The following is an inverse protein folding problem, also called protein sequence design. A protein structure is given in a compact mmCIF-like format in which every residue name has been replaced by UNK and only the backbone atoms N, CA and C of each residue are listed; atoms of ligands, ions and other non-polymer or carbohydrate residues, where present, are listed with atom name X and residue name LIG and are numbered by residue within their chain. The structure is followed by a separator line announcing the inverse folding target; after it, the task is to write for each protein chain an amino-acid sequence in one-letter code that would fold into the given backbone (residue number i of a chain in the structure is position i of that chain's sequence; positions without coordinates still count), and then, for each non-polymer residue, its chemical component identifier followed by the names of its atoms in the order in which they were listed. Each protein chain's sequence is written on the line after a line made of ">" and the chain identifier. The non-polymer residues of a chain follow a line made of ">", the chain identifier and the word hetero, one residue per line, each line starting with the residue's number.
data_IF_085106338958
#
_entry.id   IF_085106338958
#
_cell.length_a   1.000
_cell.length_b   1.000
_cell.length_c   1.000
_cell.angle_alpha   90.00
_cell.angle_beta   90.00
_cell.angle_gamma   90.00
#
_symmetry.space_group_name_H-M   'P 1'
#
loop_
_entity.id
_entity.type
_entity.pdbx_description
1 polymer ?
2 non-polymer ?
3 non-polymer ?
4 non-polymer ?
5 water ?
#
# COMPACT_ATOMS: atom_id res chain seq x y z
N UNK A 1 -24.58 -2.11 -18.93
CA UNK A 1 -24.74 -1.14 -17.80
C UNK A 1 -25.90 -1.49 -16.82
N UNK A 2 -26.46 -2.68 -16.93
CA UNK A 2 -27.50 -3.12 -16.01
C UNK A 2 -27.02 -4.27 -15.10
N UNK A 3 -25.70 -4.51 -15.07
CA UNK A 3 -25.15 -5.57 -14.25
C UNK A 3 -24.98 -5.04 -12.82
N UNK A 4 -25.09 -5.95 -11.87
CA UNK A 4 -24.75 -5.65 -10.49
C UNK A 4 -23.26 -5.25 -10.39
N UNK A 5 -22.87 -4.56 -9.31
CA UNK A 5 -21.46 -4.26 -9.08
C UNK A 5 -20.64 -5.55 -9.05
N UNK A 6 -21.16 -6.56 -8.35
CA UNK A 6 -20.48 -7.85 -8.30
C UNK A 6 -20.22 -8.38 -9.73
N UNK A 7 -21.21 -8.27 -10.60
CA UNK A 7 -21.06 -8.81 -11.95
C UNK A 7 -20.13 -7.96 -12.83
N UNK A 8 -20.17 -6.65 -12.63
CA UNK A 8 -19.29 -5.71 -13.34
C UNK A 8 -17.85 -5.97 -12.98
N UNK A 9 -17.58 -6.07 -11.68
CA UNK A 9 -16.24 -6.43 -11.23
C UNK A 9 -15.79 -7.78 -11.81
N UNK A 10 -16.60 -8.81 -11.67
CA UNK A 10 -16.23 -10.12 -12.24
C UNK A 10 -15.90 -10.07 -13.76
N UNK A 11 -16.68 -9.32 -14.51
CA UNK A 11 -16.45 -9.12 -15.93
C UNK A 11 -15.04 -8.60 -16.17
N UNK A 12 -14.66 -7.55 -15.42
CA UNK A 12 -13.40 -6.90 -15.60
C UNK A 12 -12.24 -7.75 -15.09
N UNK A 13 -12.44 -8.46 -13.99
CA UNK A 13 -11.41 -9.38 -13.45
C UNK A 13 -11.06 -10.43 -14.48
N UNK A 14 -12.07 -10.98 -15.14
CA UNK A 14 -11.87 -12.00 -16.16
C UNK A 14 -11.22 -11.39 -17.39
N UNK A 15 -11.67 -10.21 -17.78
CA UNK A 15 -11.20 -9.55 -18.97
C UNK A 15 -9.72 -9.19 -18.86
N UNK A 16 -9.32 -8.63 -17.70
CA UNK A 16 -7.93 -8.26 -17.51
C UNK A 16 -7.05 -9.40 -16.99
N UNK A 17 -7.64 -10.59 -16.87
CA UNK A 17 -6.96 -11.79 -16.37
C UNK A 17 -6.39 -11.54 -14.95
N UNK A 18 -7.14 -10.83 -14.10
CA UNK A 18 -6.86 -10.83 -12.66
C UNK A 18 -7.32 -12.18 -12.07
N UNK A 19 -8.30 -12.82 -12.73
CA UNK A 19 -8.77 -14.17 -12.40
C UNK A 19 -8.70 -15.04 -13.64
N UNK A 20 -8.05 -16.20 -13.56
CA UNK A 20 -8.14 -17.21 -14.63
C UNK A 20 -8.94 -18.41 -14.17
N UNK A 21 -9.82 -18.90 -15.05
CA UNK A 21 -10.54 -20.13 -14.79
C UNK A 21 -10.15 -21.22 -15.78
N UNK A 22 -9.58 -22.30 -15.26
CA UNK A 22 -9.12 -23.42 -16.10
C UNK A 22 -9.57 -24.72 -15.42
N UNK A 23 -10.89 -24.94 -15.31
CA UNK A 23 -11.39 -26.11 -14.60
C UNK A 23 -10.94 -27.47 -15.19
N UNK A 24 -10.68 -27.52 -16.50
CA UNK A 24 -10.27 -28.78 -17.16
C UNK A 24 -8.77 -28.89 -17.40
N UNK A 25 -8.07 -27.83 -17.00
CA UNK A 25 -6.62 -27.83 -16.97
C UNK A 25 -6.19 -27.08 -15.69
N UNK A 26 -6.47 -27.67 -14.51
CA UNK A 26 -6.36 -26.87 -13.27
C UNK A 26 -4.94 -26.48 -12.87
N UNK A 27 -4.88 -25.44 -12.06
CA UNK A 27 -3.68 -24.96 -11.41
C UNK A 27 -3.42 -25.86 -10.23
N UNK A 28 -2.17 -25.87 -9.79
CA UNK A 28 -1.78 -26.49 -8.54
C UNK A 28 -1.54 -25.34 -7.59
N UNK A 29 -2.28 -25.34 -6.49
CA UNK A 29 -2.11 -24.37 -5.45
C UNK A 29 -0.98 -24.91 -4.61
N UNK A 30 -0.64 -24.22 -3.53
CA UNK A 30 0.26 -24.81 -2.52
C UNK A 30 -0.47 -26.04 -1.92
N UNK A 31 0.24 -26.84 -1.14
CA UNK A 31 -0.38 -27.91 -0.36
C UNK A 31 -0.95 -29.07 -1.19
N UNK A 32 -0.58 -29.14 -2.47
CA UNK A 32 -0.92 -30.27 -3.35
C UNK A 32 -2.33 -30.22 -3.91
N UNK A 33 -3.03 -29.11 -3.64
CA UNK A 33 -4.42 -28.89 -4.06
C UNK A 33 -4.43 -28.44 -5.52
N UNK A 34 -5.26 -29.10 -6.31
CA UNK A 34 -5.55 -28.63 -7.64
C UNK A 34 -6.79 -27.75 -7.58
N UNK A 35 -6.77 -26.65 -8.34
CA UNK A 35 -7.80 -25.63 -8.28
C UNK A 35 -8.13 -25.25 -9.70
N UNK A 36 -9.42 -25.09 -10.00
CA UNK A 36 -9.86 -24.57 -11.29
C UNK A 36 -9.70 -23.05 -11.42
N UNK A 37 -9.31 -22.35 -10.35
CA UNK A 37 -9.31 -20.88 -10.34
C UNK A 37 -7.96 -20.36 -9.87
N UNK A 38 -7.49 -19.29 -10.48
CA UNK A 38 -6.31 -18.56 -9.99
C UNK A 38 -6.68 -17.09 -9.95
N UNK A 39 -6.37 -16.44 -8.82
CA UNK A 39 -6.78 -15.08 -8.56
C UNK A 39 -5.56 -14.27 -8.23
N UNK A 40 -5.38 -13.15 -8.92
CA UNK A 40 -4.39 -12.16 -8.50
C UNK A 40 -4.92 -10.76 -8.75
N UNK A 41 -5.65 -10.24 -7.76
CA UNK A 41 -6.37 -9.01 -7.87
C UNK A 41 -5.40 -7.84 -7.76
N UNK A 42 -4.11 -8.11 -7.47
CA UNK A 42 -3.12 -7.01 -7.54
C UNK A 42 -2.98 -6.53 -8.99
N UNK A 43 -3.38 -7.36 -9.92
CA UNK A 43 -3.41 -6.97 -11.33
C UNK A 43 -4.38 -5.82 -11.54
N UNK A 44 -5.48 -5.75 -10.77
CA UNK A 44 -6.49 -4.66 -10.91
C UNK A 44 -5.85 -3.26 -10.71
N UNK A 45 -4.81 -3.22 -9.89
CA UNK A 45 -4.09 -1.98 -9.61
C UNK A 45 -3.46 -1.38 -10.83
N UNK A 46 -3.19 -2.19 -11.84
CA UNK A 46 -2.52 -1.73 -13.05
C UNK A 46 -3.50 -1.29 -14.16
N UNK A 47 -4.80 -1.39 -13.87
CA UNK A 47 -5.87 -1.08 -14.82
C UNK A 47 -6.80 -0.05 -14.20
N UNK A 48 -6.51 1.26 -14.41
CA UNK A 48 -7.24 2.34 -13.76
C UNK A 48 -8.78 2.23 -13.85
N UNK A 49 -9.31 1.82 -14.98
CA UNK A 49 -10.74 1.67 -15.15
C UNK A 49 -11.34 0.65 -14.17
N UNK A 50 -10.70 -0.52 -14.07
CA UNK A 50 -11.10 -1.57 -13.14
C UNK A 50 -10.84 -1.16 -11.69
N UNK A 51 -9.68 -0.57 -11.44
CA UNK A 51 -9.34 -0.07 -10.13
C UNK A 51 -10.36 0.96 -9.66
N UNK A 52 -10.74 1.91 -10.52
CA UNK A 52 -11.71 2.95 -10.15
C UNK A 52 -13.05 2.32 -9.79
N UNK A 53 -13.48 1.33 -10.56
CA UNK A 53 -14.69 0.61 -10.28
C UNK A 53 -14.73 -0.03 -8.89
N UNK A 54 -13.64 -0.73 -8.58
CA UNK A 54 -13.46 -1.38 -7.29
C UNK A 54 -13.37 -0.36 -6.12
N UNK A 55 -12.53 0.68 -6.28
CA UNK A 55 -12.32 1.65 -5.17
C UNK A 55 -13.61 2.45 -4.92
N UNK A 56 -14.29 2.86 -6.00
CA UNK A 56 -15.60 3.51 -5.86
C UNK A 56 -16.65 2.58 -5.24
N UNK A 57 -16.60 1.29 -5.58
CA UNK A 57 -17.50 0.27 -5.01
C UNK A 57 -17.25 0.15 -3.52
N UNK A 58 -15.99 0.06 -3.12
CA UNK A 58 -15.61 0.02 -1.69
C UNK A 58 -16.13 1.24 -0.94
N UNK A 59 -15.88 2.43 -1.47
CA UNK A 59 -16.32 3.65 -0.77
C UNK A 59 -17.85 3.63 -0.54
N UNK A 60 -18.55 3.21 -1.57
CA UNK A 60 -20.02 3.15 -1.50
C UNK A 60 -20.49 2.10 -0.47
N UNK A 61 -19.90 0.91 -0.46
CA UNK A 61 -20.33 -0.12 0.48
C UNK A 61 -19.98 0.25 1.91
N UNK A 62 -18.86 0.98 2.07
CA UNK A 62 -18.43 1.37 3.43
C UNK A 62 -19.38 2.41 4.02
N UNK A 63 -19.72 3.39 3.22
CA UNK A 63 -20.72 4.39 3.60
C UNK A 63 -22.06 3.76 3.94
N UNK A 64 -22.42 2.72 3.21
CA UNK A 64 -23.68 2.05 3.44
C UNK A 64 -23.63 1.17 4.71
N UNK A 65 -22.57 0.39 4.86
CA UNK A 65 -22.54 -0.57 5.97
C UNK A 65 -21.93 0.00 7.22
N UNK A 66 -20.91 0.85 7.06
CA UNK A 66 -20.14 1.41 8.20
C UNK A 66 -20.03 2.94 8.18
N UNK A 67 -21.18 3.67 8.17
CA UNK A 67 -21.15 5.10 7.98
C UNK A 67 -20.35 5.86 9.06
N UNK A 68 -20.16 5.25 10.23
CA UNK A 68 -19.57 5.89 11.40
C UNK A 68 -18.07 5.62 11.41
N UNK A 69 -17.54 5.00 10.35
CA UNK A 69 -16.08 4.70 10.25
C UNK A 69 -15.22 5.95 10.48
N UNK A 70 -14.12 5.77 11.22
CA UNK A 70 -13.19 6.87 11.50
C UNK A 70 -11.78 6.67 10.94
N UNK A 71 -11.45 5.42 10.64
CA UNK A 71 -10.15 5.07 10.12
C UNK A 71 -10.31 3.87 9.20
N UNK A 72 -9.59 3.91 8.09
CA UNK A 72 -9.53 2.82 7.09
C UNK A 72 -8.20 2.12 7.27
N UNK A 73 -8.19 0.79 7.46
CA UNK A 73 -6.91 0.10 7.71
C UNK A 73 -6.80 -0.93 6.56
N UNK A 74 -5.68 -0.98 5.84
CA UNK A 74 -5.46 -2.05 4.84
C UNK A 74 -4.68 -3.21 5.45
N UNK A 75 -4.97 -4.44 5.00
CA UNK A 75 -4.30 -5.67 5.47
C UNK A 75 -3.05 -5.79 4.67
N UNK A 76 -1.89 -5.95 5.31
CA UNK A 76 -0.62 -6.08 4.57
C UNK A 76 -0.65 -7.38 3.76
N UNK A 77 -0.16 -7.40 2.51
CA UNK A 77 0.25 -6.25 1.72
C UNK A 77 -0.84 -5.89 0.69
N UNK A 78 -1.53 -6.90 0.15
CA UNK A 78 -2.45 -6.74 -0.97
C UNK A 78 -3.61 -5.79 -0.71
N UNK A 79 -4.03 -5.65 0.55
CA UNK A 79 -5.16 -4.79 0.84
C UNK A 79 -4.75 -3.34 1.02
N UNK A 80 -3.44 -3.10 1.15
CA UNK A 80 -2.94 -1.75 1.44
C UNK A 80 -3.23 -0.71 0.31
N UNK A 81 -2.92 -1.05 -0.96
CA UNK A 81 -3.13 -0.03 -2.02
C UNK A 81 -4.60 0.35 -2.11
N UNK A 82 -5.49 -0.63 -2.06
CA UNK A 82 -6.91 -0.34 -2.11
C UNK A 82 -7.29 0.50 -0.92
N UNK A 83 -6.89 0.10 0.28
CA UNK A 83 -7.23 0.84 1.53
C UNK A 83 -6.76 2.28 1.46
N UNK A 84 -5.57 2.51 0.90
CA UNK A 84 -5.02 3.87 0.87
C UNK A 84 -5.85 4.74 -0.01
N UNK A 85 -6.20 4.23 -1.18
CA UNK A 85 -7.08 4.96 -2.11
C UNK A 85 -8.43 5.26 -1.50
N UNK A 86 -9.02 4.29 -0.84
CA UNK A 86 -10.30 4.51 -0.14
C UNK A 86 -10.20 5.63 0.91
N UNK A 87 -9.15 5.62 1.70
CA UNK A 87 -8.97 6.64 2.72
C UNK A 87 -8.81 8.03 2.08
N UNK A 88 -8.03 8.10 1.00
CA UNK A 88 -7.89 9.36 0.28
C UNK A 88 -9.27 9.85 -0.20
N UNK A 89 -10.03 8.97 -0.85
CA UNK A 89 -11.35 9.34 -1.39
C UNK A 89 -12.32 9.81 -0.29
N UNK A 90 -12.25 9.21 0.91
CA UNK A 90 -13.18 9.53 2.02
C UNK A 90 -12.64 10.64 2.95
N UNK A 91 -11.44 11.14 2.63
CA UNK A 91 -10.73 12.08 3.50
C UNK A 91 -10.68 11.58 4.94
N UNK A 92 -10.27 10.32 5.08
CA UNK A 92 -10.14 9.66 6.40
C UNK A 92 -8.69 9.23 6.71
N UNK A 93 -8.33 9.17 8.03
CA UNK A 93 -7.04 8.57 8.43
C UNK A 93 -6.88 7.21 7.73
N UNK A 94 -5.66 6.90 7.30
CA UNK A 94 -5.32 5.57 6.86
C UNK A 94 -4.30 4.96 7.85
N UNK A 95 -4.40 3.64 8.06
CA UNK A 95 -3.40 2.88 8.81
C UNK A 95 -3.24 1.57 8.05
N UNK A 96 -2.16 0.84 8.32
CA UNK A 96 -2.12 -0.53 7.77
C UNK A 96 -1.65 -1.51 8.78
N UNK A 97 -1.93 -2.78 8.54
CA UNK A 97 -1.73 -3.76 9.59
C UNK A 97 -0.79 -4.85 9.12
N UNK A 98 0.39 -4.93 9.71
CA UNK A 98 1.37 -5.92 9.28
C UNK A 98 0.91 -7.33 9.63
N UNK A 99 1.47 -8.32 8.95
CA UNK A 99 1.22 -9.71 9.23
C UNK A 99 1.75 -10.14 10.56
N UNK A 100 2.89 -9.57 10.92
CA UNK A 100 3.54 -9.84 12.19
C UNK A 100 4.29 -8.55 12.65
N UNK A 101 4.56 -8.43 13.96
CA UNK A 101 5.39 -7.32 14.47
C UNK A 101 6.76 -7.27 13.77
N UNK A 102 7.36 -6.08 13.72
CA UNK A 102 8.78 -5.96 13.31
C UNK A 102 9.68 -6.66 14.33
N UNK A 107 1.00 -3.69 20.45
CA UNK A 107 1.84 -2.50 20.41
C UNK A 107 2.98 -2.65 19.41
N UNK A 108 2.66 -3.23 18.23
CA UNK A 108 3.60 -3.37 17.10
C UNK A 108 3.11 -3.76 15.66
N UNK A 109 1.81 -3.98 15.41
CA UNK A 109 1.39 -4.38 14.05
C UNK A 109 0.73 -3.28 13.19
N UNK A 110 0.13 -2.27 13.83
CA UNK A 110 -0.56 -1.17 13.17
C UNK A 110 0.54 -0.17 12.79
N UNK A 111 0.58 0.22 11.52
CA UNK A 111 1.47 1.30 11.10
C UNK A 111 0.56 2.47 10.78
N UNK A 112 0.95 3.66 11.17
CA UNK A 112 0.04 4.80 11.18
C UNK A 112 -0.20 5.14 12.63
N UNK A 113 -1.28 5.89 12.90
CA UNK A 113 -1.61 6.28 14.29
C UNK A 113 -3.10 6.12 14.47
N UNK A 114 -3.48 5.28 15.42
CA UNK A 114 -4.89 4.95 15.62
C UNK A 114 -5.13 5.24 17.09
N UNK A 115 -6.15 6.05 17.37
CA UNK A 115 -6.50 6.47 18.72
C UNK A 115 -7.32 5.37 19.36
N UNK A 116 -7.20 5.21 20.66
CA UNK A 116 -8.02 4.24 21.36
C UNK A 116 -9.51 4.47 21.07
N UNK A 117 -10.22 3.42 20.66
CA UNK A 117 -11.68 3.51 20.46
C UNK A 117 -12.08 4.00 19.07
N UNK A 118 -11.08 4.30 18.24
CA UNK A 118 -11.35 4.77 16.91
C UNK A 118 -11.99 3.67 16.06
N UNK A 119 -13.05 4.02 15.35
CA UNK A 119 -13.88 3.06 14.63
C UNK A 119 -13.23 2.76 13.29
N UNK A 120 -12.91 1.50 13.08
CA UNK A 120 -12.12 1.07 11.93
C UNK A 120 -12.84 0.08 11.03
N UNK A 121 -12.67 0.26 9.73
CA UNK A 121 -13.04 -0.71 8.74
C UNK A 121 -11.75 -1.21 8.10
N UNK A 122 -11.63 -2.53 8.04
CA UNK A 122 -10.43 -3.17 7.54
C UNK A 122 -10.65 -3.63 6.06
N UNK A 123 -9.71 -3.28 5.20
CA UNK A 123 -9.78 -3.58 3.77
C UNK A 123 -8.88 -4.76 3.42
N UNK A 124 -9.45 -5.74 2.70
CA UNK A 124 -8.76 -6.94 2.30
C UNK A 124 -8.99 -7.13 0.78
N UNK A 125 -8.13 -7.91 0.13
CA UNK A 125 -8.26 -8.11 -1.31
C UNK A 125 -9.11 -9.37 -1.43
N UNK A 126 -8.54 -10.53 -1.07
CA UNK A 126 -9.22 -11.81 -1.29
C UNK A 126 -9.55 -12.53 0.03
N UNK A 127 -10.79 -12.98 0.18
CA UNK A 127 -11.12 -13.93 1.27
C UNK A 127 -11.08 -15.40 0.79
N UNK A 128 -10.15 -16.24 1.29
CA UNK A 128 -10.37 -17.72 1.17
C UNK A 128 -10.91 -18.26 2.47
N UNK A 129 -10.06 -18.47 3.48
CA UNK A 129 -10.54 -18.82 4.84
C UNK A 129 -10.89 -17.55 5.67
N UNK A 130 -10.31 -16.38 5.35
CA UNK A 130 -10.49 -15.16 6.15
C UNK A 130 -9.52 -15.07 7.32
N UNK A 131 -8.74 -16.12 7.55
CA UNK A 131 -7.77 -16.14 8.67
C UNK A 131 -6.87 -14.91 8.74
N UNK A 132 -6.32 -14.50 7.61
CA UNK A 132 -5.41 -13.32 7.59
C UNK A 132 -6.10 -12.04 8.03
N UNK A 133 -7.23 -11.72 7.44
CA UNK A 133 -7.91 -10.49 7.82
C UNK A 133 -8.51 -10.59 9.23
N UNK A 134 -8.94 -11.79 9.62
CA UNK A 134 -9.38 -11.97 10.99
C UNK A 134 -8.23 -11.76 12.00
N UNK A 135 -7.03 -12.24 11.69
CA UNK A 135 -5.88 -11.93 12.56
C UNK A 135 -5.55 -10.44 12.56
N UNK A 136 -5.70 -9.80 11.40
CA UNK A 136 -5.54 -8.34 11.35
C UNK A 136 -6.51 -7.59 12.29
N UNK A 137 -7.77 -8.03 12.29
CA UNK A 137 -8.76 -7.42 13.13
C UNK A 137 -8.38 -7.65 14.58
N UNK A 138 -7.90 -8.85 14.91
CA UNK A 138 -7.49 -9.20 16.28
C UNK A 138 -6.37 -8.28 16.75
N UNK A 139 -5.36 -8.09 15.91
CA UNK A 139 -4.26 -7.19 16.24
C UNK A 139 -4.75 -5.74 16.43
N UNK A 140 -5.64 -5.30 15.54
CA UNK A 140 -6.17 -3.92 15.64
C UNK A 140 -6.90 -3.73 16.95
N UNK A 141 -7.73 -4.72 17.34
CA UNK A 141 -8.46 -4.70 18.60
C UNK A 141 -7.51 -4.67 19.80
N UNK A 142 -6.44 -5.46 19.74
CA UNK A 142 -5.42 -5.42 20.82
C UNK A 142 -4.81 -4.05 20.98
N UNK A 143 -4.56 -3.39 19.87
CA UNK A 143 -3.94 -2.06 19.89
C UNK A 143 -4.93 -0.89 20.03
N UNK A 144 -6.20 -1.20 20.30
CA UNK A 144 -7.17 -0.22 20.78
C UNK A 144 -8.31 0.16 19.82
N UNK A 145 -8.26 -0.35 18.59
CA UNK A 145 -9.30 -0.10 17.59
C UNK A 145 -10.66 -0.64 17.96
N UNK A 146 -11.70 0.04 17.50
CA UNK A 146 -13.04 -0.50 17.51
C UNK A 146 -13.33 -0.93 16.06
N UNK A 147 -13.13 -2.22 15.78
CA UNK A 147 -13.27 -2.74 14.41
C UNK A 147 -14.73 -2.90 14.07
N UNK A 148 -15.20 -2.12 13.08
CA UNK A 148 -16.60 -2.23 12.67
C UNK A 148 -16.81 -3.45 11.77
N UNK A 149 -15.81 -3.77 10.96
CA UNK A 149 -16.02 -4.84 10.03
C UNK A 149 -14.95 -4.85 8.99
N UNK A 150 -15.12 -5.75 8.04
CA UNK A 150 -14.21 -5.96 6.93
C UNK A 150 -14.92 -5.85 5.60
N UNK A 151 -14.24 -5.22 4.64
CA UNK A 151 -14.68 -5.23 3.26
C UNK A 151 -13.55 -5.80 2.42
N UNK A 152 -13.92 -6.73 1.53
CA UNK A 152 -12.93 -7.33 0.62
C UNK A 152 -13.38 -7.21 -0.82
N UNK A 153 -12.44 -7.34 -1.74
CA UNK A 153 -12.81 -7.34 -3.15
C UNK A 153 -13.56 -8.60 -3.51
N UNK A 154 -13.13 -9.76 -3.02
CA UNK A 154 -13.65 -11.02 -3.62
C UNK A 154 -13.60 -12.10 -2.54
N UNK A 155 -14.48 -13.06 -2.65
CA UNK A 155 -14.47 -14.23 -1.76
C UNK A 155 -14.69 -15.52 -2.55
N UNK A 156 -13.97 -16.60 -2.19
CA UNK A 156 -14.26 -17.90 -2.77
C UNK A 156 -15.55 -18.52 -2.19
N UNK A 157 -16.20 -17.83 -1.26
CA UNK A 157 -17.43 -18.34 -0.61
C UNK A 157 -17.26 -19.67 0.06
N UNK A 158 -16.08 -19.93 0.65
CA UNK A 158 -15.87 -21.22 1.34
C UNK A 158 -16.73 -21.21 2.57
N UNK A 159 -17.42 -22.34 2.85
CA UNK A 159 -18.21 -22.37 4.10
C UNK A 159 -17.34 -22.08 5.35
N UNK A 160 -16.06 -22.49 5.33
CA UNK A 160 -15.18 -22.23 6.46
C UNK A 160 -14.98 -20.74 6.77
N UNK A 161 -15.01 -19.87 5.75
CA UNK A 161 -14.87 -18.44 5.94
C UNK A 161 -16.09 -17.87 6.65
N UNK A 162 -17.28 -18.32 6.24
CA UNK A 162 -18.52 -17.92 6.88
C UNK A 162 -18.48 -18.26 8.35
N UNK A 163 -18.12 -19.50 8.66
CA UNK A 163 -17.96 -19.98 10.04
C UNK A 163 -16.95 -19.12 10.85
N UNK A 164 -15.78 -18.86 10.27
CA UNK A 164 -14.72 -18.06 10.92
C UNK A 164 -15.24 -16.67 11.26
N UNK A 165 -15.90 -16.00 10.30
CA UNK A 165 -16.39 -14.64 10.54
C UNK A 165 -17.49 -14.61 11.60
N UNK A 166 -18.45 -15.52 11.48
CA UNK A 166 -19.53 -15.68 12.47
C UNK A 166 -19.04 -15.98 13.92
N UNK A 167 -18.17 -16.98 14.06
CA UNK A 167 -17.55 -17.28 15.34
C UNK A 167 -16.72 -16.12 15.92
N UNK A 168 -16.10 -15.32 15.05
CA UNK A 168 -15.34 -14.15 15.50
C UNK A 168 -16.28 -12.97 15.83
N UNK A 169 -17.51 -13.01 15.34
CA UNK A 169 -18.44 -11.89 15.52
C UNK A 169 -18.08 -10.67 14.65
N UNK A 170 -17.50 -10.89 13.48
CA UNK A 170 -17.04 -9.82 12.59
C UNK A 170 -17.83 -9.82 11.29
N UNK A 171 -18.37 -8.64 10.94
CA UNK A 171 -19.13 -8.51 9.70
C UNK A 171 -18.20 -8.42 8.51
N UNK A 172 -18.51 -9.19 7.47
CA UNK A 172 -17.75 -9.17 6.23
C UNK A 172 -18.65 -8.72 5.09
N UNK A 173 -18.20 -7.76 4.28
CA UNK A 173 -18.88 -7.45 3.03
C UNK A 173 -17.87 -7.66 1.93
N UNK A 174 -18.30 -8.17 0.78
CA UNK A 174 -17.40 -8.27 -0.36
C UNK A 174 -18.05 -7.61 -1.59
N UNK A 175 -17.20 -7.11 -2.50
CA UNK A 175 -17.68 -6.40 -3.67
C UNK A 175 -18.13 -7.38 -4.74
N UNK A 176 -17.41 -8.51 -4.85
CA UNK A 176 -17.76 -9.57 -5.77
C UNK A 176 -17.49 -10.95 -5.15
N UNK A 177 -17.89 -12.01 -5.85
CA UNK A 177 -17.85 -13.33 -5.20
C UNK A 177 -17.80 -14.43 -6.24
N UNK A 178 -17.39 -15.60 -5.81
CA UNK A 178 -17.22 -16.77 -6.68
C UNK A 178 -18.44 -17.12 -7.52
N UNK A 179 -19.62 -17.16 -6.91
CA UNK A 179 -20.83 -17.50 -7.63
C UNK A 179 -21.11 -16.55 -8.79
N UNK A 180 -21.01 -15.25 -8.55
CA UNK A 180 -21.25 -14.30 -9.63
C UNK A 180 -20.18 -14.40 -10.68
N UNK A 181 -18.95 -14.61 -10.26
CA UNK A 181 -17.88 -14.68 -11.23
C UNK A 181 -17.93 -15.88 -12.20
N UNK A 182 -18.22 -17.08 -11.66
CA UNK A 182 -18.34 -18.27 -12.54
C UNK A 182 -19.60 -18.15 -13.40
N UNK A 183 -20.63 -17.49 -12.90
CA UNK A 183 -21.86 -17.24 -13.68
C UNK A 183 -21.59 -16.36 -14.92
N UNK A 184 -20.92 -15.27 -14.67
CA UNK A 184 -20.48 -14.30 -15.70
C UNK A 184 -19.46 -14.95 -16.65
N UNK A 185 -18.55 -15.77 -16.10
CA UNK A 185 -17.58 -16.50 -16.95
C UNK A 185 -18.31 -17.37 -17.98
N UNK A 186 -19.35 -18.06 -17.56
CA UNK A 186 -20.05 -18.91 -18.52
C UNK A 186 -20.80 -18.03 -19.47
N UNK A 187 -21.45 -17.00 -18.96
CA UNK A 187 -22.28 -16.16 -19.83
C UNK A 187 -21.43 -15.59 -20.95
N UNK A 188 -20.19 -15.25 -20.62
CA UNK A 188 -19.27 -14.57 -21.50
C UNK A 188 -18.34 -15.51 -22.24
N UNK A 189 -18.44 -16.82 -21.97
CA UNK A 189 -17.74 -17.83 -22.77
C UNK A 189 -16.29 -18.12 -22.31
N UNK A 190 -15.94 -17.69 -21.10
CA UNK A 190 -14.62 -18.00 -20.56
C UNK A 190 -14.51 -19.47 -20.17
N UNK A 191 -15.67 -20.11 -19.93
CA UNK A 191 -15.79 -21.49 -19.47
C UNK A 191 -16.98 -22.10 -20.20
N UNK A 192 -16.94 -23.43 -20.33
CA UNK A 192 -18.07 -24.21 -20.88
C UNK A 192 -19.02 -24.61 -19.73
N UNK A 193 -20.16 -25.19 -20.06
CA UNK A 193 -21.00 -25.76 -19.04
C UNK A 193 -20.29 -26.84 -18.21
N UNK A 194 -19.51 -27.72 -18.83
CA UNK A 194 -18.71 -28.70 -18.07
C UNK A 194 -17.73 -28.02 -17.10
N UNK A 195 -17.09 -26.95 -17.55
CA UNK A 195 -16.22 -26.17 -16.69
C UNK A 195 -17.00 -25.52 -15.54
N UNK A 196 -18.17 -24.98 -15.85
CA UNK A 196 -18.99 -24.37 -14.79
C UNK A 196 -19.36 -25.43 -13.73
N UNK A 197 -19.74 -26.61 -14.19
CA UNK A 197 -20.04 -27.72 -13.27
C UNK A 197 -18.84 -28.03 -12.37
N UNK A 198 -17.62 -27.98 -12.92
CA UNK A 198 -16.45 -28.32 -12.12
C UNK A 198 -16.15 -27.24 -11.12
N UNK A 199 -16.30 -25.99 -11.55
CA UNK A 199 -16.17 -24.87 -10.63
C UNK A 199 -17.14 -24.93 -9.44
N UNK A 200 -18.37 -25.39 -9.67
CA UNK A 200 -19.37 -25.54 -8.60
C UNK A 200 -18.99 -26.64 -7.60
N UNK A 201 -18.48 -27.75 -8.14
CA UNK A 201 -17.94 -28.84 -7.29
C UNK A 201 -16.79 -28.35 -6.43
N UNK A 202 -15.87 -27.57 -7.03
CA UNK A 202 -14.74 -26.99 -6.29
C UNK A 202 -15.17 -26.19 -5.07
N UNK A 203 -16.22 -25.38 -5.20
CA UNK A 203 -16.76 -24.66 -4.03
C UNK A 203 -17.26 -25.64 -2.93
N UNK A 204 -17.92 -26.71 -3.34
CA UNK A 204 -18.39 -27.75 -2.42
C UNK A 204 -17.27 -28.49 -1.66
N UNK A 205 -16.15 -28.77 -2.33
CA UNK A 205 -15.12 -29.66 -1.81
C UNK A 205 -13.83 -29.48 -2.62
N UNK A 206 -12.83 -28.87 -2.02
CA UNK A 206 -11.58 -28.56 -2.70
C UNK A 206 -10.69 -29.76 -2.99
N UNK A 207 -10.92 -30.86 -2.28
CA UNK A 207 -10.11 -32.06 -2.47
C UNK A 207 -10.68 -33.04 -3.53
N UNK A 208 -12.00 -33.27 -3.53
CA UNK A 208 -12.59 -34.29 -4.43
C UNK A 208 -13.42 -33.78 -5.60
N UNK A 209 -13.17 -32.53 -6.00
CA UNK A 209 -13.97 -31.88 -7.05
C UNK A 209 -13.84 -32.46 -8.47
N UNK A 210 -12.76 -33.18 -8.75
CA UNK A 210 -12.43 -33.61 -10.13
C UNK A 210 -13.12 -34.89 -10.66
N UNK B 3 5.81 29.82 3.74
CA UNK B 3 6.78 28.68 3.74
C UNK B 3 6.73 27.94 2.40
N UNK B 4 7.88 27.42 1.98
CA UNK B 4 7.97 26.56 0.80
C UNK B 4 7.33 25.20 1.11
N UNK B 5 6.96 24.46 0.06
CA UNK B 5 6.36 23.11 0.28
C UNK B 5 7.23 22.26 1.22
N UNK B 6 8.56 22.27 1.02
CA UNK B 6 9.45 21.46 1.85
C UNK B 6 9.35 21.82 3.33
N UNK B 7 9.32 23.12 3.62
CA UNK B 7 9.23 23.60 5.01
C UNK B 7 7.82 23.37 5.60
N UNK B 8 6.80 23.52 4.78
CA UNK B 8 5.42 23.12 5.15
C UNK B 8 5.33 21.65 5.56
N UNK B 9 5.84 20.77 4.70
CA UNK B 9 5.86 19.36 5.00
C UNK B 9 6.57 19.12 6.31
N UNK B 10 7.76 19.71 6.46
CA UNK B 10 8.58 19.50 7.62
C UNK B 10 7.90 19.94 8.90
N UNK B 11 7.27 21.12 8.87
CA UNK B 11 6.46 21.61 9.98
C UNK B 11 5.44 20.57 10.41
N UNK B 12 4.73 19.99 9.43
CA UNK B 12 3.71 18.98 9.79
C UNK B 12 4.32 17.64 10.26
N UNK B 13 5.47 17.25 9.70
CA UNK B 13 6.14 16.00 10.16
C UNK B 13 6.49 16.09 11.64
N UNK B 14 7.02 17.26 12.03
CA UNK B 14 7.40 17.48 13.43
C UNK B 14 6.17 17.51 14.30
N UNK B 15 5.13 18.19 13.87
CA UNK B 15 3.94 18.33 14.65
C UNK B 15 3.26 16.97 14.94
N UNK B 16 3.19 16.10 13.93
CA UNK B 16 2.46 14.86 14.16
C UNK B 16 3.41 13.78 14.66
N UNK B 17 4.65 14.17 14.88
CA UNK B 17 5.68 13.27 15.38
C UNK B 17 5.94 12.15 14.37
N UNK B 18 6.01 12.53 13.10
CA UNK B 18 6.54 11.62 12.08
C UNK B 18 8.07 11.65 12.16
N UNK B 19 8.62 12.68 12.79
CA UNK B 19 10.10 12.86 12.92
C UNK B 19 10.37 13.21 14.34
N UNK B 20 11.38 12.53 14.91
CA UNK B 20 11.87 12.78 16.28
C UNK B 20 13.33 13.14 16.20
N UNK B 21 13.69 14.23 16.87
CA UNK B 21 15.07 14.74 16.85
C UNK B 21 15.57 14.60 18.27
N UNK B 22 16.66 13.85 18.43
CA UNK B 22 17.25 13.62 19.74
C UNK B 22 18.77 13.75 19.62
N UNK B 23 19.27 14.95 19.23
CA UNK B 23 20.69 15.14 19.06
C UNK B 23 21.50 14.87 20.32
N UNK B 24 20.90 15.10 21.49
CA UNK B 24 21.64 14.96 22.75
C UNK B 24 21.50 13.57 23.32
N UNK B 25 20.73 12.72 22.64
CA UNK B 25 20.54 11.34 23.05
C UNK B 25 20.22 10.46 21.83
N UNK B 26 21.22 10.23 20.92
CA UNK B 26 20.92 9.63 19.59
C UNK B 26 20.41 8.19 19.51
N UNK B 27 19.72 7.88 18.41
CA UNK B 27 19.33 6.52 18.05
C UNK B 27 20.57 5.80 17.55
N UNK B 28 20.51 4.47 17.49
CA UNK B 28 21.65 3.72 16.96
C UNK B 28 21.14 2.99 15.74
N UNK B 29 21.93 3.00 14.66
CA UNK B 29 21.54 2.29 13.44
C UNK B 29 22.19 0.90 13.38
N UNK B 30 21.62 0.02 12.57
CA UNK B 30 22.23 -1.29 12.31
C UNK B 30 23.73 -1.18 12.03
N UNK B 31 24.14 -0.20 11.21
CA UNK B 31 25.56 0.01 10.89
C UNK B 31 26.46 0.33 12.10
N UNK B 32 25.84 0.82 13.17
CA UNK B 32 26.57 1.21 14.38
C UNK B 32 26.64 2.73 14.52
N UNK B 33 26.22 3.42 13.47
CA UNK B 33 26.16 4.89 13.47
C UNK B 33 25.13 5.33 14.50
N UNK B 34 25.49 6.37 15.27
CA UNK B 34 24.52 7.05 16.12
C UNK B 34 23.87 8.16 15.32
N UNK B 35 22.53 8.18 15.35
CA UNK B 35 21.75 9.14 14.57
C UNK B 35 20.91 10.01 15.53
N UNK B 36 20.96 11.35 15.33
CA UNK B 36 20.15 12.28 16.07
C UNK B 36 18.72 12.31 15.57
N UNK B 37 18.39 11.53 14.54
CA UNK B 37 17.10 11.58 13.90
C UNK B 37 16.45 10.19 13.75
N UNK B 38 15.17 10.11 14.11
CA UNK B 38 14.33 8.96 13.76
C UNK B 38 13.12 9.46 12.96
N UNK B 39 12.77 8.75 11.89
CA UNK B 39 11.66 9.12 11.02
C UNK B 39 10.69 7.97 10.90
N UNK B 40 9.40 8.25 11.08
CA UNK B 40 8.37 7.26 10.70
C UNK B 40 7.29 7.98 9.93
N UNK B 41 7.48 8.10 8.61
CA UNK B 41 6.56 8.82 7.75
C UNK B 41 5.25 8.06 7.47
N UNK B 42 5.14 6.81 7.95
CA UNK B 42 3.85 6.09 7.85
C UNK B 42 2.79 6.84 8.66
N UNK B 43 3.18 7.58 9.70
CA UNK B 43 2.13 8.25 10.47
C UNK B 43 1.50 9.39 9.68
N UNK B 44 2.16 9.93 8.68
CA UNK B 44 1.49 10.93 7.80
C UNK B 44 0.19 10.38 7.20
N UNK B 45 0.11 9.04 7.04
CA UNK B 45 -1.07 8.39 6.44
C UNK B 45 -2.33 8.55 7.25
N UNK B 46 -2.15 8.83 8.54
CA UNK B 46 -3.26 8.88 9.50
C UNK B 46 -3.72 10.33 9.69
N UNK B 47 -3.05 11.28 9.02
CA UNK B 47 -3.44 12.71 9.09
C UNK B 47 -3.77 13.25 7.72
N UNK B 48 -5.06 13.17 7.31
CA UNK B 48 -5.51 13.55 5.95
C UNK B 48 -5.01 14.94 5.46
N UNK B 49 -4.93 15.94 6.33
CA UNK B 49 -4.39 17.24 5.94
C UNK B 49 -2.94 17.09 5.48
N UNK B 50 -2.13 16.36 6.27
CA UNK B 50 -0.73 16.20 5.96
C UNK B 50 -0.55 15.24 4.75
N UNK B 51 -1.31 14.17 4.74
CA UNK B 51 -1.23 13.26 3.64
C UNK B 51 -1.65 13.97 2.34
N UNK B 52 -2.75 14.73 2.36
CA UNK B 52 -3.14 15.41 1.13
C UNK B 52 -2.00 16.28 0.58
N UNK B 53 -1.38 17.05 1.45
CA UNK B 53 -0.27 17.91 1.07
C UNK B 53 0.88 17.15 0.41
N UNK B 54 1.26 16.03 1.02
CA UNK B 54 2.30 15.15 0.48
C UNK B 54 1.91 14.51 -0.88
N UNK B 55 0.72 13.91 -0.95
CA UNK B 55 0.33 13.25 -2.21
C UNK B 55 0.15 14.26 -3.34
N UNK B 56 -0.45 15.42 -3.06
CA UNK B 56 -0.54 16.49 -4.08
C UNK B 56 0.84 17.02 -4.54
N UNK B 57 1.76 17.12 -3.58
CA UNK B 57 3.14 17.45 -3.83
C UNK B 57 3.83 16.46 -4.77
N UNK B 58 3.71 15.16 -4.47
CA UNK B 58 4.18 14.10 -5.37
C UNK B 58 3.62 14.24 -6.79
N UNK B 59 2.30 14.44 -6.91
CA UNK B 59 1.64 14.58 -8.23
C UNK B 59 2.18 15.73 -9.03
N UNK B 60 2.28 16.90 -8.40
CA UNK B 60 2.82 18.06 -9.08
C UNK B 60 4.25 17.85 -9.60
N UNK B 61 5.10 17.25 -8.79
CA UNK B 61 6.49 17.08 -9.17
C UNK B 61 6.68 16.00 -10.23
N UNK B 62 5.81 14.98 -10.20
CA UNK B 62 5.75 13.94 -11.25
C UNK B 62 5.21 14.54 -12.56
N UNK B 63 4.09 15.26 -12.46
CA UNK B 63 3.47 15.93 -13.61
C UNK B 63 4.50 16.86 -14.30
N UNK B 64 5.36 17.53 -13.51
CA UNK B 64 6.44 18.36 -14.14
C UNK B 64 7.65 17.56 -14.64
N UNK B 65 8.26 16.73 -13.77
CA UNK B 65 9.53 16.05 -14.09
C UNK B 65 9.41 14.77 -14.90
N UNK B 66 8.27 14.08 -14.78
CA UNK B 66 8.11 12.79 -15.51
C UNK B 66 6.85 12.79 -16.31
N UNK B 67 6.70 13.73 -17.24
CA UNK B 67 5.38 13.73 -17.90
C UNK B 67 5.09 12.43 -18.68
N UNK B 68 6.15 11.70 -19.06
CA UNK B 68 5.98 10.46 -19.85
C UNK B 68 5.73 9.15 -19.05
N UNK B 69 5.55 9.27 -17.73
CA UNK B 69 5.35 8.13 -16.82
C UNK B 69 4.11 7.32 -17.23
N UNK B 70 4.23 5.98 -17.27
CA UNK B 70 3.12 5.11 -17.63
C UNK B 70 2.69 4.22 -16.46
N UNK B 71 3.54 4.14 -15.43
CA UNK B 71 3.17 3.39 -14.23
C UNK B 71 3.86 3.96 -12.99
N UNK B 72 3.10 4.06 -11.91
CA UNK B 72 3.57 4.51 -10.60
C UNK B 72 3.85 3.26 -9.79
N UNK B 73 5.04 3.11 -9.24
CA UNK B 73 5.34 1.90 -8.48
C UNK B 73 5.73 2.30 -7.08
N UNK B 74 5.10 1.66 -6.08
CA UNK B 74 5.47 1.94 -4.70
C UNK B 74 6.49 0.94 -4.20
N UNK B 75 7.46 1.41 -3.41
CA UNK B 75 8.38 0.52 -2.73
C UNK B 75 7.65 -0.18 -1.57
N UNK B 76 7.65 -1.52 -1.52
CA UNK B 76 7.12 -2.25 -0.38
C UNK B 76 7.89 -1.97 0.92
N UNK B 77 7.21 -1.72 2.04
CA UNK B 77 5.78 -1.59 2.16
C UNK B 77 5.36 -0.12 2.33
N UNK B 78 6.22 0.67 2.99
CA UNK B 78 5.90 2.05 3.35
C UNK B 78 5.65 2.99 2.18
N UNK B 79 6.27 2.72 1.03
CA UNK B 79 5.98 3.56 -0.16
C UNK B 79 4.70 3.20 -0.90
N UNK B 80 4.15 2.03 -0.60
CA UNK B 80 2.95 1.57 -1.30
C UNK B 80 1.71 2.52 -1.12
N UNK B 81 1.37 2.94 0.13
CA UNK B 81 0.10 3.72 0.23
C UNK B 81 0.18 5.04 -0.52
N UNK B 82 1.33 5.68 -0.45
CA UNK B 82 1.55 6.96 -1.12
C UNK B 82 1.48 6.76 -2.62
N UNK B 83 2.15 5.74 -3.12
CA UNK B 83 2.17 5.48 -4.56
C UNK B 83 0.78 5.13 -5.07
N UNK B 84 0.00 4.42 -4.26
CA UNK B 84 -1.34 4.03 -4.69
C UNK B 84 -2.23 5.26 -4.86
N UNK B 85 -2.13 6.20 -3.90
CA UNK B 85 -2.93 7.44 -3.97
C UNK B 85 -2.50 8.33 -5.17
N UNK B 86 -1.18 8.46 -5.35
CA UNK B 86 -0.62 9.12 -6.51
C UNK B 86 -1.19 8.55 -7.79
N UNK B 87 -1.15 7.22 -7.93
CA UNK B 87 -1.69 6.58 -9.15
C UNK B 87 -3.18 6.88 -9.36
N UNK B 88 -3.97 6.83 -8.29
CA UNK B 88 -5.39 7.10 -8.36
C UNK B 88 -5.60 8.54 -8.85
N UNK B 89 -4.86 9.47 -8.28
CA UNK B 89 -5.00 10.91 -8.62
C UNK B 89 -4.68 11.19 -10.08
N UNK B 90 -3.69 10.48 -10.61
CA UNK B 90 -3.15 10.70 -11.96
C UNK B 90 -3.83 9.78 -12.99
N UNK B 91 -4.78 8.96 -12.53
CA UNK B 91 -5.40 7.90 -13.35
C UNK B 91 -4.32 7.08 -14.09
N UNK B 92 -3.32 6.64 -13.35
CA UNK B 92 -2.25 5.87 -13.96
C UNK B 92 -2.24 4.46 -13.40
N UNK B 93 -1.72 3.49 -14.18
CA UNK B 93 -1.39 2.16 -13.65
C UNK B 93 -0.56 2.25 -12.35
N UNK B 94 -0.88 1.41 -11.39
CA UNK B 94 -0.07 1.28 -10.20
C UNK B 94 0.54 -0.12 -10.14
N UNK B 95 1.76 -0.20 -9.61
CA UNK B 95 2.31 -1.52 -9.31
C UNK B 95 3.10 -1.35 -8.03
N UNK B 96 3.57 -2.42 -7.41
CA UNK B 96 4.51 -2.27 -6.33
C UNK B 96 5.64 -3.29 -6.36
N UNK B 97 6.74 -2.99 -5.66
CA UNK B 97 7.93 -3.81 -5.76
C UNK B 97 8.26 -4.38 -4.40
N UNK B 98 8.20 -5.70 -4.28
CA UNK B 98 8.61 -6.43 -3.08
C UNK B 98 10.05 -6.15 -2.72
N UNK B 99 10.35 -6.24 -1.42
CA UNK B 99 11.68 -6.05 -0.88
C UNK B 99 12.58 -7.25 -1.20
N UNK B 100 11.99 -8.45 -1.23
CA UNK B 100 12.69 -9.68 -1.65
C UNK B 100 11.83 -10.54 -2.58
N UNK B 101 12.48 -11.46 -3.36
CA UNK B 101 11.87 -12.36 -4.38
C UNK B 101 10.62 -13.19 -4.00
N UNK B 108 10.03 -12.91 -9.19
CA UNK B 108 8.94 -11.94 -9.38
C UNK B 108 8.85 -10.96 -8.22
N UNK B 109 9.53 -9.82 -8.31
CA UNK B 109 9.35 -8.78 -7.32
C UNK B 109 8.30 -7.70 -7.64
N UNK B 110 7.96 -7.48 -8.89
CA UNK B 110 6.88 -6.52 -9.21
C UNK B 110 5.55 -7.20 -9.03
N UNK B 111 4.68 -6.60 -8.23
CA UNK B 111 3.32 -7.06 -8.07
C UNK B 111 2.38 -6.13 -8.88
N UNK B 112 1.38 -6.67 -9.59
CA UNK B 112 0.63 -5.81 -10.53
C UNK B 112 1.00 -6.27 -11.91
N UNK B 113 0.79 -5.45 -12.93
CA UNK B 113 1.21 -5.87 -14.27
C UNK B 113 1.95 -4.74 -14.91
N UNK B 114 3.17 -5.01 -15.35
CA UNK B 114 4.05 -4.00 -15.96
C UNK B 114 4.58 -4.65 -17.21
N UNK B 115 4.37 -4.03 -18.37
CA UNK B 115 4.87 -4.60 -19.63
C UNK B 115 6.30 -4.13 -19.92
N UNK B 116 7.01 -4.85 -20.79
CA UNK B 116 8.40 -4.51 -21.10
C UNK B 116 8.52 -3.06 -21.61
N UNK B 117 9.40 -2.27 -20.99
CA UNK B 117 9.71 -0.93 -21.46
C UNK B 117 8.74 0.13 -20.98
N UNK B 118 7.75 -0.26 -20.20
CA UNK B 118 6.85 0.68 -19.50
C UNK B 118 7.61 1.61 -18.55
N UNK B 119 7.35 2.91 -18.72
CA UNK B 119 8.05 3.97 -18.03
C UNK B 119 7.47 4.16 -16.63
N UNK B 120 8.36 4.02 -15.64
CA UNK B 120 8.06 3.83 -14.20
C UNK B 120 8.69 4.89 -13.32
N UNK B 121 7.87 5.50 -12.48
CA UNK B 121 8.36 6.38 -11.44
C UNK B 121 8.15 5.62 -10.12
N UNK B 122 9.21 5.53 -9.28
CA UNK B 122 9.18 4.74 -8.06
C UNK B 122 9.02 5.67 -6.86
N UNK B 123 8.13 5.29 -5.96
CA UNK B 123 7.74 6.15 -4.83
C UNK B 123 8.28 5.53 -3.53
N UNK B 124 8.93 6.36 -2.74
CA UNK B 124 9.59 5.95 -1.52
C UNK B 124 9.18 6.96 -0.42
N UNK B 125 9.08 6.51 0.82
CA UNK B 125 8.82 7.47 1.87
C UNK B 125 10.08 8.11 2.48
N UNK B 126 11.16 7.38 2.66
CA UNK B 126 12.31 8.01 3.27
C UNK B 126 13.55 7.58 2.53
N UNK B 127 14.43 8.52 2.23
CA UNK B 127 15.77 8.18 1.69
C UNK B 127 16.77 8.34 2.83
N UNK B 128 17.35 7.25 3.29
CA UNK B 128 18.50 7.38 4.20
C UNK B 128 19.79 7.19 3.36
N UNK B 129 20.24 5.96 3.18
CA UNK B 129 21.27 5.63 2.16
C UNK B 129 20.68 5.51 0.74
N UNK B 130 19.37 5.35 0.61
CA UNK B 130 18.80 5.04 -0.70
C UNK B 130 18.94 3.59 -1.15
N UNK B 131 19.59 2.76 -0.34
CA UNK B 131 19.80 1.36 -0.73
C UNK B 131 18.56 0.56 -1.05
N UNK B 132 17.48 0.75 -0.28
CA UNK B 132 16.27 -0.05 -0.53
C UNK B 132 15.60 0.29 -1.82
N UNK B 133 15.44 1.57 -2.08
CA UNK B 133 14.75 1.98 -3.29
C UNK B 133 15.62 1.66 -4.48
N UNK B 134 16.94 1.71 -4.32
CA UNK B 134 17.81 1.41 -5.46
C UNK B 134 17.81 -0.09 -5.77
N UNK B 135 17.69 -0.92 -4.74
CA UNK B 135 17.42 -2.35 -4.90
C UNK B 135 16.06 -2.59 -5.56
N UNK B 136 15.04 -1.84 -5.14
CA UNK B 136 13.73 -1.90 -5.82
C UNK B 136 13.89 -1.56 -7.31
N UNK B 137 14.67 -0.51 -7.58
CA UNK B 137 14.84 0.02 -8.92
C UNK B 137 15.53 -1.00 -9.80
N UNK B 138 16.58 -1.65 -9.31
CA UNK B 138 17.28 -2.71 -10.08
C UNK B 138 16.38 -3.87 -10.36
N UNK B 139 15.57 -4.27 -9.37
CA UNK B 139 14.65 -5.41 -9.60
C UNK B 139 13.60 -5.12 -10.68
N UNK B 140 12.96 -3.96 -10.60
CA UNK B 140 12.02 -3.55 -11.63
C UNK B 140 12.65 -3.48 -13.01
N UNK B 141 13.87 -2.93 -13.11
CA UNK B 141 14.64 -2.94 -14.38
C UNK B 141 14.97 -4.33 -14.94
N UNK B 142 15.41 -5.25 -14.07
CA UNK B 142 15.60 -6.65 -14.49
C UNK B 142 14.32 -7.19 -15.10
N UNK B 143 13.17 -6.81 -14.54
CA UNK B 143 11.87 -7.33 -14.99
C UNK B 143 11.21 -6.54 -16.14
N UNK B 144 11.96 -5.60 -16.71
CA UNK B 144 11.57 -4.92 -17.95
C UNK B 144 11.12 -3.47 -17.90
N UNK B 145 10.93 -2.93 -16.70
CA UNK B 145 10.49 -1.53 -16.50
C UNK B 145 11.56 -0.59 -16.99
N UNK B 146 11.13 0.57 -17.48
CA UNK B 146 12.04 1.65 -17.81
C UNK B 146 11.90 2.59 -16.63
N UNK B 147 12.80 2.48 -15.67
CA UNK B 147 12.80 3.35 -14.47
C UNK B 147 13.23 4.78 -14.83
N UNK B 148 12.27 5.71 -14.74
CA UNK B 148 12.51 7.15 -14.99
C UNK B 148 13.19 7.88 -13.83
N UNK B 149 12.75 7.56 -12.62
CA UNK B 149 13.30 8.19 -11.46
C UNK B 149 12.60 7.73 -10.21
N UNK B 150 13.09 8.25 -9.08
CA UNK B 150 12.50 7.99 -7.76
C UNK B 150 12.01 9.31 -7.17
N UNK B 151 10.82 9.33 -6.57
CA UNK B 151 10.43 10.49 -5.79
C UNK B 151 10.19 10.01 -4.36
N UNK B 152 10.62 10.80 -3.36
CA UNK B 152 10.50 10.41 -1.96
C UNK B 152 9.96 11.59 -1.14
N UNK B 153 9.27 11.31 -0.05
CA UNK B 153 8.83 12.38 0.86
C UNK B 153 10.04 13.15 1.46
N UNK B 154 11.06 12.43 1.91
CA UNK B 154 12.03 13.05 2.82
C UNK B 154 13.37 12.40 2.62
N UNK B 155 14.45 13.19 2.72
CA UNK B 155 15.81 12.66 2.66
C UNK B 155 16.61 13.25 3.81
N UNK B 156 17.53 12.45 4.32
CA UNK B 156 18.48 12.89 5.36
C UNK B 156 19.65 13.65 4.71
N UNK B 157 19.67 13.71 3.38
CA UNK B 157 20.69 14.40 2.62
C UNK B 157 22.09 13.85 2.89
N UNK B 158 22.19 12.53 3.02
CA UNK B 158 23.41 11.86 3.38
C UNK B 158 24.28 11.79 2.11
N UNK B 159 25.58 12.15 2.21
CA UNK B 159 26.41 11.97 1.01
C UNK B 159 26.38 10.56 0.45
N UNK B 160 26.23 9.54 1.31
CA UNK B 160 26.10 8.15 0.81
C UNK B 160 24.96 7.99 -0.20
N UNK B 161 23.82 8.60 0.09
CA UNK B 161 22.63 8.54 -0.79
C UNK B 161 22.92 9.18 -2.13
N UNK B 162 23.61 10.31 -2.11
CA UNK B 162 23.95 11.03 -3.35
C UNK B 162 24.83 10.21 -4.26
N UNK B 163 25.83 9.57 -3.66
CA UNK B 163 26.74 8.74 -4.40
C UNK B 163 26.07 7.45 -4.87
N UNK B 164 25.27 6.83 -4.01
CA UNK B 164 24.44 5.70 -4.41
C UNK B 164 23.63 5.97 -5.68
N UNK B 165 22.93 7.11 -5.71
CA UNK B 165 22.06 7.46 -6.83
C UNK B 165 22.85 7.80 -8.11
N UNK B 166 23.97 8.52 -7.95
CA UNK B 166 24.87 8.92 -9.04
C UNK B 166 25.46 7.68 -9.68
N UNK B 167 25.90 6.74 -8.85
CA UNK B 167 26.41 5.48 -9.34
C UNK B 167 25.34 4.69 -10.11
N UNK B 168 24.16 4.55 -9.53
CA UNK B 168 23.06 3.86 -10.19
C UNK B 168 22.56 4.56 -11.45
N UNK B 169 22.85 5.84 -11.58
CA UNK B 169 22.41 6.68 -12.68
C UNK B 169 20.92 7.00 -12.65
N UNK B 170 20.37 7.23 -11.46
CA UNK B 170 18.93 7.39 -11.29
C UNK B 170 18.58 8.72 -10.61
N UNK B 171 17.58 9.43 -11.17
CA UNK B 171 17.21 10.76 -10.68
C UNK B 171 16.42 10.57 -9.38
N UNK B 172 16.72 11.40 -8.38
CA UNK B 172 15.97 11.37 -7.15
C UNK B 172 15.41 12.76 -6.98
N UNK B 173 14.11 12.86 -6.68
CA UNK B 173 13.45 14.13 -6.33
C UNK B 173 12.88 13.91 -4.93
N UNK B 174 12.96 14.89 -4.04
CA UNK B 174 12.31 14.72 -2.75
C UNK B 174 11.43 15.93 -2.46
N UNK B 175 10.42 15.70 -1.62
CA UNK B 175 9.49 16.77 -1.28
C UNK B 175 9.95 17.63 -0.16
N UNK B 176 10.64 17.03 0.82
CA UNK B 176 11.23 17.76 1.95
C UNK B 176 12.60 17.15 2.31
N UNK B 177 13.36 17.83 3.17
CA UNK B 177 14.74 17.43 3.39
C UNK B 177 15.16 17.82 4.79
N UNK B 178 16.16 17.09 5.28
CA UNK B 178 16.79 17.31 6.59
C UNK B 178 17.10 18.75 6.98
N UNK B 179 17.85 19.46 6.14
CA UNK B 179 18.24 20.85 6.41
C UNK B 179 17.07 21.76 6.73
N UNK B 180 16.03 21.71 5.90
CA UNK B 180 14.88 22.56 6.07
C UNK B 180 14.09 22.16 7.29
N UNK B 181 14.00 20.86 7.54
CA UNK B 181 13.30 20.35 8.72
C UNK B 181 13.99 20.72 10.05
N UNK B 182 15.32 20.64 10.12
CA UNK B 182 15.97 21.00 11.40
C UNK B 182 15.90 22.50 11.63
N UNK B 183 15.77 23.27 10.54
CA UNK B 183 15.58 24.72 10.66
C UNK B 183 14.23 25.04 11.32
N UNK B 184 13.18 24.38 10.85
CA UNK B 184 11.85 24.53 11.42
C UNK B 184 11.82 24.06 12.88
N UNK B 185 12.49 22.91 13.15
CA UNK B 185 12.63 22.44 14.53
C UNK B 185 13.23 23.48 15.47
N UNK B 186 14.31 24.13 15.05
CA UNK B 186 14.85 25.19 15.90
C UNK B 186 13.87 26.37 16.08
N UNK B 187 13.28 26.82 14.97
CA UNK B 187 12.36 27.97 14.98
C UNK B 187 11.20 27.70 15.96
N UNK B 188 10.65 26.49 15.91
CA UNK B 188 9.53 26.08 16.72
C UNK B 188 9.87 25.51 18.13
N UNK B 189 11.16 25.47 18.49
CA UNK B 189 11.57 25.04 19.84
C UNK B 189 11.63 23.55 20.14
N UNK B 190 11.63 22.71 19.10
CA UNK B 190 11.82 21.26 19.25
C UNK B 190 13.26 20.90 19.58
N UNK B 191 14.19 21.77 19.18
CA UNK B 191 15.61 21.60 19.53
C UNK B 191 16.15 22.98 19.93
N UNK B 192 17.32 23.01 20.54
CA UNK B 192 17.96 24.26 20.95
C UNK B 192 19.05 24.53 19.89
N UNK B 193 19.77 25.65 19.98
CA UNK B 193 20.93 25.88 19.10
C UNK B 193 21.99 24.79 19.19
N UNK B 194 22.27 24.31 20.39
CA UNK B 194 23.21 23.20 20.60
C UNK B 194 22.76 21.93 19.83
N UNK B 195 21.47 21.62 19.89
CA UNK B 195 20.95 20.45 19.17
C UNK B 195 21.01 20.64 17.67
N UNK B 196 20.66 21.84 17.22
CA UNK B 196 20.78 22.22 15.81
C UNK B 196 22.23 22.05 15.28
N UNK B 197 23.20 22.52 16.06
CA UNK B 197 24.64 22.38 15.72
C UNK B 197 25.00 20.89 15.58
N UNK B 198 24.53 20.08 16.52
CA UNK B 198 24.75 18.65 16.48
C UNK B 198 24.12 18.04 15.25
N UNK B 199 22.90 18.47 14.94
CA UNK B 199 22.19 17.91 13.80
C UNK B 199 22.93 18.25 12.49
N UNK B 200 23.48 19.45 12.41
CA UNK B 200 24.23 19.91 11.22
C UNK B 200 25.50 19.10 11.04
N UNK B 201 26.22 18.88 12.14
CA UNK B 201 27.43 18.09 12.15
C UNK B 201 27.21 16.62 11.73
N UNK B 202 26.08 16.04 12.15
CA UNK B 202 25.73 14.66 11.74
C UNK B 202 25.63 14.53 10.22
N UNK B 203 24.99 15.51 9.58
CA UNK B 203 24.85 15.49 8.13
C UNK B 203 26.23 15.59 7.44
N UNK B 204 27.14 16.38 8.01
CA UNK B 204 28.44 16.48 7.37
C UNK B 204 29.33 15.23 7.63
N UNK B 205 29.14 14.60 8.79
CA UNK B 205 29.95 13.44 9.21
C UNK B 205 29.17 12.61 10.19
N UNK B 206 28.68 11.45 9.77
CA UNK B 206 27.84 10.59 10.63
C UNK B 206 28.63 9.82 11.68
N UNK B 207 29.95 9.77 11.51
CA UNK B 207 30.78 9.03 12.46
C UNK B 207 31.26 9.90 13.63
N UNK B 208 31.63 11.15 13.38
CA UNK B 208 32.37 11.97 14.35
C UNK B 208 31.63 13.18 14.93
N UNK B 209 30.33 13.25 14.68
CA UNK B 209 29.52 14.44 14.96
C UNK B 209 29.35 14.75 16.44
N UNK B 210 29.50 13.73 17.29
CA UNK B 210 29.40 13.94 18.72
C UNK B 210 30.74 14.28 19.33
N UNK B 211 31.84 14.21 18.56
CA UNK B 211 33.21 14.45 19.09
C UNK B 211 33.45 15.93 19.38
X LIG C 1 -7.12 -16.20 3.81
X LIG C 1 -7.34 -17.65 3.94
X LIG C 1 -8.35 -15.38 3.62
X LIG C 1 -6.48 -15.81 5.08
X LIG C 1 -6.19 -15.93 2.74
X LIG D 1 -0.26 -9.67 0.52
X LIG D 1 -1.26 -10.40 1.13
X LIG D 1 0.66 -10.61 -0.17
X LIG D 1 1.93 -10.63 0.44
X LIG D 1 0.83 -10.16 -1.60
X LIG D 1 1.40 -8.88 -1.79
X LIG E 1 8.18 -1.13 5.86
X LIG E 1 8.26 -2.60 5.90
X LIG E 1 6.90 -0.68 6.47
X LIG E 1 9.34 -0.62 6.61
X LIG E 1 8.37 -0.63 4.51
X LIG F 1 17.40 3.30 2.97
X LIG F 1 17.53 2.10 2.12
X LIG F 1 16.36 3.15 3.98
X LIG F 1 18.67 3.37 3.71
X LIG F 1 17.14 4.48 2.11
X LIG G 1 10.86 1.46 11.87
X LIG H 1 9.87 3.42 6.07
X LIG H 1 10.53 3.51 4.82
X LIG H 1 10.70 4.35 6.94
X LIG H 1 11.68 3.61 7.61
X LIG H 1 9.75 5.04 7.88
X LIG H 1 9.22 6.12 7.16
#
# INVERSE_FOLDING_TARGET
>A
AAMTLASQIATQLLDIKAVYLKPEDPFTWASGIKSPIYTDNRVTLSYPKTRDLIENGFVETIKAHFPEVEVIAGTATAGIPHGAIIADKMTLPFAYIRSKPKDHGAGNQIEGRVLKGQKMVIIEDLISTGGSVLDAAAAASREGADVLGVVAIFTYELPKASQNFKEAGIKLITLSNYTELIAVAKLQGYITNDGLHLLKKFKEDQVNWQQ
>B
AAMTLASQIATQLLDIKAVYLKPEDPFTWASGIKSPIYTDNRVTLSYPKTRDLIENGFVETIKAHFPEVEVIAGTATAGIPHGAIIADKMTLPFAYIRSKPKDHGAGNQIEGRVLKGQKMVIIEDLISTGGSVLDAAAAASREGADVLGVVAIFTYELPKASQNFKEAGIKLITLSNYTELIAVAKLQGYITNDGLHLLKKFKEDQVNWQQ
>C hetero
1 SO4 S O1 O2 O3 O4
>D hetero
1 GOL C1 O1 C2 O2 C3 O3
>E hetero
1 SO4 S O1 O2 O3 O4
>F hetero
1 SO4 S O1 O2 O3 O4
>G hetero
1 CL CL
>H hetero
1 GOL C1 O1 C2 O2 C3 O3
#
